data_IF_725901504837
#
_entry.id   IF_725901504837
#
_cell.length_a   1.000
_cell.length_b   1.000
_cell.length_c   1.000
_cell.angle_alpha   90.00
_cell.angle_beta   90.00
_cell.angle_gamma   90.00
#
_symmetry.space_group_name_H-M   'P 1'
#
loop_
_entity.id
_entity.type
_entity.pdbx_description
1 polymer ?
#
# COMPACT_ATOMS: atom_id res chain seq x y z
N UNK A 1 -21.92 -10.15 18.23
CA UNK A 1 -20.70 -10.07 17.59
C UNK A 1 -20.33 -8.61 17.47
N UNK A 2 -21.00 -7.45 18.47
CA UNK A 2 -20.16 -6.23 18.45
C UNK A 2 -18.80 -5.91 18.71
N UNK A 3 -18.12 -5.21 18.79
CA UNK A 3 -16.35 -4.73 18.55
C UNK A 3 -15.58 -5.64 18.33
N UNK A 4 -15.60 -6.58 18.04
CA UNK A 4 -14.13 -7.68 18.52
C UNK A 4 -13.51 -8.25 16.29
N UNK A 5 -12.59 -8.22 15.97
CA UNK A 5 -12.19 -8.64 14.99
C UNK A 5 -12.80 -10.04 14.97
N UNK A 6 -13.27 -10.35 13.19
CA UNK A 6 -13.44 -11.60 13.11
C UNK A 6 -12.33 -12.79 13.08
N UNK A 7 -11.03 -12.58 13.02
CA UNK A 7 -9.75 -13.32 13.48
C UNK A 7 -9.50 -13.54 14.81
N UNK A 8 -10.14 -12.76 15.65
CA UNK A 8 -10.31 -13.11 16.94
C UNK A 8 -11.10 -13.74 17.49
N UNK A 9 -12.20 -13.90 16.89
CA UNK A 9 -13.29 -14.80 16.96
C UNK A 9 -12.97 -16.22 16.82
N UNK A 10 -12.48 -16.34 15.57
CA UNK A 10 -12.00 -17.75 15.29
C UNK A 10 -11.05 -17.52 15.92
N UNK A 11 -10.28 -17.06 16.11
CA UNK A 11 -8.98 -18.23 17.16
C UNK A 11 -9.55 -18.58 18.22
N UNK A 12 -10.15 -17.90 19.35
CA UNK A 12 -10.79 -17.80 20.20
C UNK A 12 -11.55 -19.41 20.32
N UNK A 13 -12.55 -19.27 18.65
CA UNK A 13 -13.18 -20.69 18.78
C UNK A 13 -12.24 -21.57 18.54
N UNK A 14 -10.95 -21.84 17.65
CA UNK A 14 -10.21 -22.99 17.34
C UNK A 14 -9.64 -23.20 18.95
N UNK A 15 -9.39 -22.40 19.65
CA UNK A 15 -8.51 -22.52 20.71
C UNK A 15 -9.65 -23.46 21.65
N UNK A 16 -11.14 -23.08 21.64
CA UNK A 16 -11.87 -23.52 22.59
C UNK A 16 -12.24 -25.15 22.28
N UNK A 17 -12.03 -25.37 20.72
CA UNK A 17 -12.49 -26.63 20.00
C UNK A 17 -11.01 -27.60 20.87
N UNK A 18 -9.75 -27.03 19.92
CA UNK A 18 -8.59 -27.68 20.33
C UNK A 18 -8.42 -27.82 22.17
N UNK A 19 -9.02 -27.58 23.08
CA UNK A 19 -8.93 -27.86 24.50
C UNK A 19 -10.13 -28.35 24.99
N UNK A 20 -11.24 -28.48 24.12
CA UNK A 20 -12.51 -28.95 24.48
C UNK A 20 -13.25 -29.96 24.40
N UNK A 21 -12.80 -30.81 23.12
CA UNK A 21 -13.22 -31.37 22.41
C UNK A 21 -12.21 -32.31 21.51
N UNK A 22 -12.35 -33.58 22.16
CA UNK A 22 -11.60 -34.71 21.66
C UNK A 22 -12.28 -35.22 20.31
N UNK A 23 -11.72 -34.91 19.07
CA UNK A 23 -11.87 -34.86 17.86
C UNK A 23 -11.17 -36.63 17.44
N UNK A 24 -12.35 -37.65 17.42
CA UNK A 24 -12.02 -39.10 16.76
C UNK A 24 -10.71 -38.65 15.88
N UNK A 25 -10.25 -39.77 15.75
CA UNK A 25 -8.98 -39.95 14.26
C UNK A 25 -9.83 -39.76 13.40
N UNK A 26 -9.79 -38.87 12.09
CA UNK A 26 -10.28 -38.65 10.50
C UNK A 26 -11.46 -37.59 10.65
N UNK A 27 -11.68 -37.01 11.78
CA UNK A 27 -12.97 -35.84 11.88
C UNK A 27 -11.83 -34.28 11.98
N UNK A 28 -12.30 -33.55 11.09
CA UNK A 28 -11.41 -32.15 11.32
C UNK A 28 -12.98 -31.36 11.55
N UNK A 29 -12.40 -30.17 12.28
CA UNK A 29 -12.94 -28.99 12.40
C UNK A 29 -12.96 -27.82 11.16
N UNK A 30 -13.52 -27.42 10.23
CA UNK A 30 -13.47 -26.38 9.25
C UNK A 30 -14.41 -25.10 9.77
N UNK A 31 -13.91 -23.52 10.19
CA UNK A 31 -14.72 -23.15 9.86
C UNK A 31 -15.42 -21.94 8.59
N UNK A 32 -16.25 -22.13 7.88
CA UNK A 32 -16.87 -21.91 6.81
C UNK A 32 -17.57 -20.41 6.75
N UNK A 33 -17.86 -20.01 5.77
CA UNK A 33 -19.10 -19.22 6.08
C UNK A 33 -17.77 -17.21 5.79
N UNK A 34 -17.96 -16.33 6.33
CA UNK A 34 -17.70 -14.80 5.91
C UNK A 34 -16.02 -14.72 6.22
N UNK A 35 -15.70 -15.58 7.41
CA UNK A 35 -14.19 -15.98 8.03
C UNK A 35 -13.61 -16.48 6.75
N UNK A 36 -14.03 -17.32 6.30
CA UNK A 36 -13.42 -18.52 5.09
C UNK A 36 -13.32 -17.46 3.55
N UNK A 37 -14.20 -16.46 3.46
CA UNK A 37 -13.98 -15.21 2.61
C UNK A 37 -13.09 -14.65 2.68
N UNK A 38 -12.99 -13.90 4.48
CA UNK A 38 -12.00 -13.12 4.37
C UNK A 38 -10.51 -13.46 4.05
N UNK A 39 -10.57 -15.01 4.86
CA UNK A 39 -9.02 -15.51 4.39
C UNK A 39 -8.70 -15.70 2.78
N UNK A 40 -9.74 -16.32 2.20
CA UNK A 40 -9.29 -16.16 0.41
C UNK A 40 -9.24 -14.52 0.34
N UNK A 41 -9.89 -14.11 0.21
CA UNK A 41 -9.49 -12.43 0.02
C UNK A 41 -8.74 -11.72 0.21
N UNK A 42 -7.40 -11.98 1.42
CA UNK A 42 -6.63 -11.75 2.54
C UNK A 42 -5.57 -12.48 1.69
N UNK A 43 -5.27 -13.98 1.15
CA UNK A 43 -4.68 -14.63 0.35
C UNK A 43 -4.44 -13.78 -1.14
N UNK A 44 -5.26 -13.31 -1.80
CA UNK A 44 -5.15 -12.54 -2.93
C UNK A 44 -4.64 -11.60 -2.86
N UNK A 45 -5.03 -10.77 -1.70
CA UNK A 45 -4.23 -9.26 -1.32
C UNK A 45 -2.72 -9.30 -1.02
N UNK A 46 -2.32 -10.42 -0.21
CA UNK A 46 -0.98 -10.90 -0.13
C UNK A 46 -0.02 -10.67 -1.16
N UNK A 47 -0.66 -11.24 -2.49
CA UNK A 47 0.16 -11.56 -3.44
C UNK A 47 -0.55 -10.29 -4.48
N UNK A 48 -1.28 -9.78 -4.43
CA UNK A 48 -1.88 -8.84 -5.32
C UNK A 48 -1.02 -7.37 -4.80
N UNK A 49 -1.14 -7.15 -3.68
CA UNK A 49 -0.04 -5.96 -3.19
C UNK A 49 1.24 -6.00 -3.44
N UNK A 50 2.55 -6.99 -3.90
CA UNK A 50 3.59 -7.52 -4.41
C UNK A 50 3.80 -6.92 -5.58
N UNK A 51 2.76 -7.72 -6.39
CA UNK A 51 2.72 -7.47 -7.95
C UNK A 51 2.25 -5.98 -8.02
N UNK A 52 1.58 -5.14 -8.01
CA UNK A 52 1.47 -4.20 -7.98
C UNK A 52 2.11 -3.41 -7.93
N UNK A 53 3.12 -3.37 -6.99
CA UNK A 53 4.59 -2.75 -6.90
C UNK A 53 5.79 -3.46 -7.95
N UNK A 54 5.90 -4.01 -8.10
CA UNK A 54 6.64 -5.07 -8.85
C UNK A 54 6.24 -4.60 -9.94
N UNK A 55 5.12 -4.56 -10.82
CA UNK A 55 4.51 -3.57 -12.20
C UNK A 55 4.74 -2.56 -12.29
N UNK A 56 4.74 -1.37 -10.58
CA UNK A 56 5.09 0.15 -10.48
C UNK A 56 6.57 0.29 -10.83
N UNK A 57 7.61 -0.45 -10.08
CA UNK A 57 8.61 -0.30 -10.37
C UNK A 57 9.39 -0.74 -11.51
N UNK A 58 9.09 -1.77 -12.33
CA UNK A 58 8.94 -2.27 -13.75
C UNK A 58 8.53 -0.75 -14.65
N UNK A 59 7.52 0.11 -14.47
CA UNK A 59 6.92 0.99 -15.77
C UNK A 59 7.83 2.24 -15.29
N UNK A 60 8.72 2.20 -13.91
CA UNK A 60 9.35 3.64 -13.49
C UNK A 60 10.90 3.26 -14.09
N UNK A 61 11.19 1.21 -14.01
CA UNK A 61 12.70 1.46 -14.45
C UNK A 61 12.16 2.04 -16.29
N UNK A 62 11.46 1.58 -16.90
CA UNK A 62 11.23 1.95 -18.29
C UNK A 62 10.85 3.20 -18.79
N UNK A 63 10.11 4.16 -17.59
CA UNK A 63 10.26 5.31 -17.98
C UNK A 63 11.51 6.36 -17.68
N UNK A 64 12.25 5.84 -16.72
CA UNK A 64 13.61 6.97 -15.79
C UNK A 64 14.79 5.96 -16.67
N UNK A 65 14.80 4.81 -17.13
CA UNK A 65 16.11 4.38 -17.72
C UNK A 65 16.85 3.88 -16.35
N UNK A 66 16.73 4.33 -14.93
CA UNK A 66 17.63 4.58 -14.08
C UNK A 66 16.85 4.06 -13.29
N UNK A 67 17.52 2.44 -12.61
CA UNK A 67 17.64 1.94 -11.06
C UNK A 67 17.27 3.12 -10.07
N UNK A 68 18.50 3.10 -10.02
CA UNK A 68 18.17 4.90 -8.67
C UNK A 68 17.62 5.76 -9.13
N UNK A 69 17.09 6.32 -9.77
CA UNK A 69 15.43 7.12 -9.89
C UNK A 69 14.36 6.77 -9.77
N UNK A 70 14.21 4.95 -10.32
CA UNK A 70 13.02 4.28 -9.89
C UNK A 70 13.31 4.11 -8.24
N UNK A 71 13.77 4.10 -7.61
CA UNK A 71 14.65 3.85 -6.18
C UNK A 71 13.91 4.56 -5.61
N UNK A 72 14.42 5.66 -6.02
CA UNK A 72 13.93 7.27 -4.96
C UNK A 72 12.48 7.73 -5.18
N UNK A 73 11.94 7.28 -6.73
CA UNK A 73 10.48 7.31 -6.46
C UNK A 73 9.43 6.31 -5.80
N UNK A 74 9.87 5.05 -5.76
CA UNK A 74 9.76 4.17 -4.62
C UNK A 74 10.06 4.18 -2.95
N UNK A 75 10.77 5.04 -2.53
CA UNK A 75 10.67 6.01 -0.94
C UNK A 75 9.42 6.58 -0.71
N UNK A 76 8.53 6.64 -1.57
CA UNK A 76 6.87 7.51 -1.38
C UNK A 76 6.32 5.88 -0.79
N UNK A 77 6.46 4.60 -1.63
CA UNK A 77 5.74 3.59 -1.57
C UNK A 77 5.30 3.70 0.43
N UNK A 78 6.64 3.39 0.76
CA UNK A 78 6.79 3.36 2.15
C UNK A 78 5.75 4.31 3.42
N UNK A 79 6.21 5.54 2.83
CA UNK A 79 5.51 6.84 3.19
C UNK A 79 3.72 6.61 3.08
N UNK A 80 3.65 6.20 1.68
CA UNK A 80 2.10 6.38 2.04
C UNK A 80 1.70 4.84 2.62
N UNK A 81 2.72 3.65 2.62
CA UNK A 81 1.43 2.73 3.52
C UNK A 81 0.97 3.47 5.09
N UNK A 82 2.51 4.05 5.55
CA UNK A 82 2.47 4.42 7.06
C UNK A 82 0.55 5.46 7.26
N UNK A 83 0.77 6.48 6.05
CA UNK A 83 0.10 7.06 6.64
C UNK A 83 -1.93 6.00 5.99
N UNK A 84 -1.49 5.04 5.06
CA UNK A 84 -2.90 4.64 4.89
C UNK A 84 -3.35 4.02 6.23
N UNK A 85 -2.11 3.33 6.40
CA UNK A 85 -2.60 2.04 8.06
C UNK A 85 -2.84 3.36 9.16
N UNK A 86 -2.47 4.06 9.51
CA UNK A 86 -2.67 5.62 10.18
C UNK A 86 -3.89 5.81 9.89
N UNK A 87 -4.41 5.87 9.11
CA UNK A 87 -6.12 6.37 8.54
C UNK A 87 -7.05 5.13 8.89
N UNK A 88 -6.93 4.12 8.38
CA UNK A 88 -7.65 3.09 9.08
C UNK A 88 -7.66 2.27 10.32
N UNK A 89 -6.52 2.72 11.66
CA UNK A 89 -6.24 2.96 12.66
C UNK A 89 -7.37 3.78 12.98
N UNK A 90 -7.21 5.00 12.68
CA UNK A 90 -8.04 6.32 13.53
C UNK A 90 -9.48 5.89 12.93
N UNK A 91 -10.00 5.57 11.94
CA UNK A 91 -11.09 4.67 11.17
C UNK A 91 -11.58 3.75 11.95
N UNK A 92 -10.91 2.74 12.40
CA UNK A 92 -11.19 1.79 13.41
C UNK A 92 -11.97 0.86 12.42
N UNK A 93 -11.00 1.02 10.96
CA UNK A 93 -11.32 -0.32 9.64
C UNK A 93 -10.47 -1.14 9.98
N UNK A 94 -10.61 -2.65 9.63
CA UNK A 94 -9.81 -3.38 9.27
C UNK A 94 -9.56 -3.39 7.76
N UNK A 95 -7.83 -3.83 7.54
CA UNK A 95 -7.76 -3.90 6.57
C UNK A 95 -8.36 -5.17 5.31
N UNK A 96 -9.39 -4.69 4.44
CA UNK A 96 -10.36 -5.61 3.48
C UNK A 96 -10.21 -5.50 2.31
N UNK A 97 -10.94 -6.23 1.60
CA UNK A 97 -10.37 -6.06 -0.28
C UNK A 97 -10.71 -4.62 -0.56
N UNK A 98 -11.81 -4.10 -0.13
CA UNK A 98 -11.77 -2.41 -0.32
C UNK A 98 -10.56 -1.73 0.22
N UNK A 99 -10.40 -1.45 0.73
CA UNK A 99 -9.00 -1.24 1.75
C UNK A 99 -7.90 -1.41 0.88
N UNK A 100 -7.69 -2.45 0.26
CA UNK A 100 -6.65 -2.54 -0.69
C UNK A 100 -6.71 -2.43 -2.14
N UNK A 101 -7.72 -2.26 -2.37
CA UNK A 101 -7.71 -1.28 -4.04
C UNK A 101 -7.35 -0.02 -3.66
N UNK A 102 -8.15 0.35 -2.39
CA UNK A 102 -7.48 2.19 -1.93
C UNK A 102 -6.05 1.93 -1.50
N UNK A 103 -5.34 1.15 -1.13
CA UNK A 103 -4.38 1.48 -1.11
C UNK A 103 -3.17 1.06 -2.24
N UNK A 104 -3.73 0.25 -3.46
CA UNK A 104 -3.30 0.21 -4.89
C UNK A 104 -3.57 1.46 -5.38
N UNK A 105 -4.49 2.12 -5.29
CA UNK A 105 -5.24 3.72 -5.61
C UNK A 105 -3.86 4.59 -5.42
N UNK A 106 -4.00 5.12 -3.75
CA UNK A 106 -2.72 5.61 -2.85
C UNK A 106 -1.32 5.35 -3.30
N UNK A 107 -0.79 4.23 -3.44
CA UNK A 107 0.22 4.14 -4.19
C UNK A 107 0.79 4.66 -5.69
N UNK A 108 -0.28 4.63 -6.90
CA UNK A 108 -0.76 4.99 -7.74
C UNK A 108 -0.24 6.68 -7.58
N UNK A 109 -1.21 6.96 -6.52
CA UNK A 109 -1.14 8.95 -6.85
C UNK A 109 0.78 9.30 -5.98
N UNK A 110 0.75 8.58 -4.89
CA UNK A 110 2.28 8.96 -4.62
C UNK A 110 3.36 8.53 -5.41
N UNK A 111 3.40 7.40 -6.21
CA UNK A 111 4.55 7.52 -7.42
C UNK A 111 4.17 8.13 -8.37
N UNK A 112 3.09 9.05 -8.80
CA UNK A 112 2.70 10.10 -10.07
C UNK A 112 3.43 11.27 -9.22
N UNK A 113 3.04 11.85 -8.07
CA UNK A 113 3.47 12.98 -7.45
C UNK A 113 5.55 13.12 -7.47
N UNK A 114 5.94 11.86 -7.05
CA UNK A 114 7.42 11.18 -7.07
C UNK A 114 8.11 11.21 -8.49
N UNK A 115 7.51 11.17 -9.81
CA UNK A 115 7.66 10.64 -11.50
C UNK A 115 7.67 12.45 -11.62
N UNK A 116 6.46 13.11 -10.97
CA UNK A 116 6.58 14.65 -11.86
C UNK A 116 7.54 15.48 -11.02
N UNK A 117 7.97 15.33 -10.15
CA UNK A 117 9.42 15.90 -9.05
C UNK A 117 10.60 15.61 -10.12
N UNK A 118 10.85 14.37 -9.82
CA UNK A 118 11.72 13.70 -10.20
C UNK A 118 12.17 13.84 -11.52
N UNK A 119 11.27 14.21 -12.67
CA UNK A 119 10.81 14.57 -14.19
C UNK A 119 11.36 16.03 -14.22
N UNK A 120 10.59 16.90 -13.19
CA UNK A 120 10.83 18.37 -13.07
C UNK A 120 12.54 18.47 -13.03
N UNK A 121 13.63 18.32 -11.70
CA UNK A 121 14.65 18.01 -11.59
C UNK A 121 15.37 17.69 -13.12
N UNK A 122 14.91 16.86 -13.66
CA UNK A 122 16.03 15.84 -14.38
C UNK A 122 15.80 17.13 -15.56
N UNK A 123 14.80 17.83 -16.46
CA UNK A 123 14.80 18.71 -16.88
C UNK A 123 15.57 20.06 -16.69
N UNK A 124 15.75 20.60 -15.41
CA UNK A 124 16.43 21.35 -15.04
C UNK A 124 18.14 21.06 -15.10
N UNK A 125 18.11 20.32 -14.49
CA UNK A 125 19.53 19.46 -15.11
C UNK A 125 20.14 19.62 -16.64
N UNK A 126 18.84 18.59 -17.20
CA UNK A 126 19.76 18.70 -18.77
C UNK A 126 19.74 20.66 -19.59
N UNK A 127 18.59 20.93 -18.92
CA UNK A 127 19.06 22.86 -19.06
C UNK A 127 20.14 23.39 -18.29
N UNK A 128 21.26 22.44 -18.07
CA UNK A 128 22.16 22.81 -17.52
C UNK A 128 22.41 23.46 -16.03
N UNK A 129 21.12 23.70 -15.47
CA UNK A 129 21.50 23.97 -13.96
C UNK A 129 22.45 23.11 -12.75
N UNK A 130 22.81 23.87 -11.93
CA UNK A 130 23.56 22.51 -11.08
C UNK A 130 22.76 22.22 -10.20
N UNK A 131 22.67 20.88 -10.09
CA UNK A 131 22.35 19.80 -9.00
C UNK A 131 21.77 20.50 -8.13
N UNK A 132 22.17 21.37 -7.19
CA UNK A 132 21.59 22.26 -6.00
C UNK A 132 20.91 22.87 -6.45
N UNK A 133 20.48 24.17 -7.65
CA UNK A 133 19.67 25.05 -8.11
C UNK A 133 18.07 24.22 -8.56
N UNK A 134 18.91 22.87 -9.21
CA UNK A 134 17.87 22.31 -9.94
C UNK A 134 16.53 21.56 -8.86
N UNK A 135 17.38 20.88 -7.78
CA UNK A 135 16.39 20.60 -6.93
C UNK A 135 15.58 21.12 -5.68
N UNK A 136 16.16 22.38 -6.06
CA UNK A 136 15.49 23.80 -4.88
C UNK A 136 14.23 24.27 -5.64
N UNK A 137 14.60 24.79 -6.90
CA UNK A 137 13.79 25.46 -7.95
C UNK A 137 12.86 24.41 -8.31
N UNK A 138 13.15 23.12 -8.53
CA UNK A 138 12.43 22.01 -8.66
C UNK A 138 11.41 21.57 -7.29
N UNK A 139 11.68 21.41 -6.56
CA UNK A 139 11.13 21.84 -5.35
C UNK A 139 10.01 22.68 -4.76
N UNK A 140 10.38 23.87 -5.18
CA UNK A 140 9.59 25.21 -4.73
C UNK A 140 8.63 25.50 -6.11
N UNK A 141 8.40 25.08 -7.22
CA UNK A 141 7.79 25.12 -8.73
C UNK A 141 6.62 23.53 -8.23
N UNK A 142 6.59 22.48 -7.69
CA UNK A 142 5.78 21.40 -7.52
C UNK A 142 4.96 21.49 -6.02
N UNK A 143 5.75 22.42 -5.50
CA UNK A 143 5.04 22.61 -3.85
C UNK A 143 3.61 22.76 -3.75
N UNK A 144 3.43 23.82 -4.51
CA UNK A 144 1.74 24.24 -5.21
C UNK A 144 0.88 23.14 -5.74
N UNK A 145 1.34 22.67 -6.86
CA UNK A 145 0.50 21.96 -7.39
C UNK A 145 0.32 20.82 -6.43
N UNK A 146 1.50 20.08 -5.75
CA UNK A 146 1.35 18.84 -4.77
C UNK A 146 0.15 19.10 -3.88
N UNK A 147 0.07 20.25 -3.24
CA UNK A 147 -0.53 20.89 -2.06
C UNK A 147 -1.79 20.97 -2.36
N UNK A 148 -2.76 21.09 -4.07
CA UNK A 148 -3.95 21.04 -4.34
C UNK A 148 -4.71 20.18 -4.74
N UNK A 149 -3.55 18.99 -5.19
CA UNK A 149 -3.95 17.74 -5.38
C UNK A 149 -4.14 17.03 -4.08
N UNK A 150 -3.32 17.09 -2.69
CA UNK A 150 -3.18 16.53 -1.79
C UNK A 150 -4.27 17.08 -0.95
N UNK A 151 -4.78 18.36 -1.16
CA UNK A 151 -6.05 18.47 -0.39
C UNK A 151 -7.45 18.00 -0.82
N UNK A 152 -7.54 17.97 -2.39
CA UNK A 152 -8.74 17.81 -2.93
C UNK A 152 -9.23 15.62 -3.01
N UNK A 153 -8.23 15.34 -2.63
CA UNK A 153 -8.38 14.14 -2.83
C UNK A 153 -8.08 12.70 -1.40
#
# INVERSE_FOLDING_TARGET
>A
VQGRDMGSVVSDIRAAIDSKVDLPTGYGVEIGGQFENQQRAQKRLAIEVPLSLALIALLLYFAFGSMAQAALILVNVPLAVIGGVFSLYISGQYLSVPSSVGFITLFGVAVLNGVVMVESINQRLAAGESLHSGVFEGAISRLRPVLMTAITS
#
